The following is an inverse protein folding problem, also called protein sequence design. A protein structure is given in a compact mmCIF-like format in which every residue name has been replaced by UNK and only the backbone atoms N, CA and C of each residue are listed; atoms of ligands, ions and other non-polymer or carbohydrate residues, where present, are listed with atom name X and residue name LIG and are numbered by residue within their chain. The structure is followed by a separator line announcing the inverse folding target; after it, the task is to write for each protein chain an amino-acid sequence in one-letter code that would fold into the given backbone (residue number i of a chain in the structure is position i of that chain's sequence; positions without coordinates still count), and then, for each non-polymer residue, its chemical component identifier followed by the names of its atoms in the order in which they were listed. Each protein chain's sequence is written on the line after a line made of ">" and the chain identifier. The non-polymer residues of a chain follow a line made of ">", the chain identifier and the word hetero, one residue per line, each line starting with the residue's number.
data_IF_619571903649
#
_entry.id   IF_619571903649
#
_cell.length_a   1.000
_cell.length_b   1.000
_cell.length_c   1.000
_cell.angle_alpha   90.00
_cell.angle_beta   90.00
_cell.angle_gamma   90.00
#
_symmetry.space_group_name_H-M   'P 1'
#
loop_
_entity.id
_entity.type
_entity.pdbx_description
1 polymer ?
#
# COMPACT_ATOMS: atom_id res chain seq x y z
N UNK A 1 -20.49 22.37 32.13
CA UNK A 1 -19.39 22.73 31.43
C UNK A 1 -18.84 22.41 30.51
N UNK A 2 -19.35 21.38 29.90
CA UNK A 2 -18.26 21.09 27.99
C UNK A 2 -19.16 21.57 26.84
N UNK A 3 -20.48 22.27 27.08
CA UNK A 3 -21.13 22.52 26.00
C UNK A 3 -20.33 23.23 25.13
N UNK A 4 -19.44 24.36 25.76
CA UNK A 4 -18.48 25.36 25.05
C UNK A 4 -17.38 25.24 24.27
N UNK A 5 -16.95 23.65 24.61
CA UNK A 5 -15.76 23.69 23.73
C UNK A 5 -16.53 23.21 22.45
N UNK A 6 -17.48 22.87 22.03
CA UNK A 6 -18.10 23.02 20.68
C UNK A 6 -19.29 23.27 19.91
N UNK A 7 -19.59 24.44 20.50
CA UNK A 7 -20.51 25.52 21.27
C UNK A 7 -19.90 26.57 21.84
N UNK A 8 -19.25 27.28 20.96
CA UNK A 8 -18.50 28.45 21.64
C UNK A 8 -19.24 29.77 21.27
N UNK A 9 -20.24 29.72 20.52
CA UNK A 9 -20.99 30.75 20.68
C UNK A 9 -23.11 30.46 20.53
N UNK A 10 -22.94 29.30 21.47
CA UNK A 10 -24.49 28.59 21.28
C UNK A 10 -24.26 27.85 20.00
N UNK A 11 -23.80 27.72 18.72
CA UNK A 11 -23.92 27.33 17.79
C UNK A 11 -23.02 26.02 17.32
N UNK A 12 -23.86 24.72 17.03
CA UNK A 12 -23.08 23.68 17.35
C UNK A 12 -22.17 23.93 16.43
N UNK A 13 -20.59 23.22 16.23
CA UNK A 13 -19.91 23.24 15.35
C UNK A 13 -19.20 21.41 15.27
N UNK A 14 -19.48 21.27 14.29
CA UNK A 14 -19.55 19.72 13.93
C UNK A 14 -17.76 19.85 13.77
N UNK A 15 -17.23 19.95 13.38
CA UNK A 15 -15.36 19.99 13.32
C UNK A 15 -15.12 20.18 14.54
N UNK A 16 -15.73 21.09 15.79
CA UNK A 16 -15.41 20.90 17.24
C UNK A 16 -15.85 19.55 17.62
N UNK A 17 -16.86 19.39 17.63
CA UNK A 17 -17.73 18.06 17.98
C UNK A 17 -16.60 17.05 17.69
N UNK A 18 -15.72 16.52 16.68
CA UNK A 18 -15.40 15.78 16.39
C UNK A 18 -14.07 15.98 16.18
N UNK A 19 -13.15 16.89 16.80
CA UNK A 19 -11.92 17.19 17.35
C UNK A 19 -11.89 17.03 18.85
N UNK A 20 -13.09 17.03 19.54
CA UNK A 20 -13.32 16.67 21.17
C UNK A 20 -13.07 15.25 20.84
N UNK A 21 -14.20 14.29 20.42
CA UNK A 21 -14.35 12.85 20.47
C UNK A 21 -12.89 12.31 19.92
N UNK A 22 -12.20 12.85 18.81
CA UNK A 22 -11.64 12.18 18.06
C UNK A 22 -10.23 11.64 19.28
N UNK A 23 -9.73 10.51 18.95
CA UNK A 23 -8.93 9.88 19.90
C UNK A 23 -7.41 11.06 19.21
N UNK A 24 -6.71 11.83 20.19
CA UNK A 24 -5.43 12.03 19.54
C UNK A 24 -4.21 11.74 19.66
N UNK A 25 -3.76 10.52 18.49
CA UNK A 25 -2.87 9.68 18.52
C UNK A 25 -1.66 10.82 17.83
N UNK A 26 -0.50 9.93 18.24
CA UNK A 26 0.50 10.46 17.19
C UNK A 26 0.37 10.99 15.90
N UNK A 27 0.46 12.23 15.37
CA UNK A 27 0.78 12.53 13.81
C UNK A 27 1.54 11.21 13.34
N UNK A 28 1.03 10.41 12.32
CA UNK A 28 1.86 9.50 11.57
C UNK A 28 2.68 9.67 10.24
N UNK A 29 3.61 9.69 10.09
CA UNK A 29 4.59 10.39 8.87
C UNK A 29 4.73 9.78 7.78
N UNK A 30 3.41 8.84 7.56
CA UNK A 30 3.62 8.14 6.42
C UNK A 30 2.14 8.52 5.22
N UNK A 31 1.07 9.23 5.99
CA UNK A 31 -0.15 10.03 5.17
C UNK A 31 0.52 10.27 3.69
N UNK A 32 1.24 11.83 4.08
CA UNK A 32 1.29 12.23 3.24
C UNK A 32 2.16 11.54 1.93
N UNK A 33 3.23 10.68 1.82
CA UNK A 33 3.39 10.09 1.18
C UNK A 33 2.59 8.96 0.29
N UNK A 34 1.71 8.24 1.01
CA UNK A 34 0.74 7.57 0.66
C UNK A 34 0.08 8.16 -0.09
N UNK A 35 -0.51 9.69 0.16
CA UNK A 35 -1.51 10.02 -0.84
C UNK A 35 -0.60 11.21 -1.25
N UNK A 36 0.05 11.15 -2.00
CA UNK A 36 0.63 11.50 -2.76
C UNK A 36 -0.13 11.75 -3.98
N UNK A 37 -0.07 13.00 -4.83
CA UNK A 37 -0.94 13.05 -6.30
C UNK A 37 -0.26 11.94 -7.46
N UNK A 38 1.13 12.04 -7.13
CA UNK A 38 1.20 11.12 -8.23
C UNK A 38 1.38 9.75 -8.27
N UNK A 39 0.47 9.26 -7.27
CA UNK A 39 0.22 7.86 -6.81
C UNK A 39 -1.12 7.80 -7.37
N UNK A 40 -1.86 6.28 -8.43
CA UNK A 40 -3.13 6.02 -8.65
C UNK A 40 -4.29 6.31 -7.59
N UNK A 41 -5.11 6.78 -7.15
CA UNK A 41 -5.81 6.70 -6.28
C UNK A 41 -6.10 5.02 -5.55
N UNK A 42 -6.96 4.00 -6.65
CA UNK A 42 -6.57 2.94 -6.52
C UNK A 42 -5.74 2.01 -5.75
N UNK A 43 -4.18 2.31 -6.03
CA UNK A 43 -2.77 1.94 -5.43
C UNK A 43 -2.62 2.61 -3.95
N UNK A 44 -2.98 3.76 -3.93
CA UNK A 44 -2.93 4.45 -2.87
C UNK A 44 -3.97 3.90 -1.70
N UNK A 45 -5.26 3.79 -1.97
CA UNK A 45 -6.27 3.33 -1.14
C UNK A 45 -5.70 1.58 -0.88
N UNK A 46 -5.09 0.97 -1.77
CA UNK A 46 -4.44 -0.42 -1.37
C UNK A 46 -3.30 -0.35 -0.42
N UNK A 47 -2.35 0.43 -0.18
CA UNK A 47 -1.50 0.40 0.38
C UNK A 47 -1.44 1.19 1.67
N UNK A 48 -2.77 2.00 1.57
CA UNK A 48 -3.44 2.63 3.18
C UNK A 48 -3.73 1.51 3.70
N UNK A 49 -4.72 0.63 3.46
CA UNK A 49 -4.98 -0.55 3.78
C UNK A 49 -4.14 -1.60 4.45
N UNK A 50 -3.20 -1.78 3.44
CA UNK A 50 -2.15 -2.84 4.17
C UNK A 50 -1.53 -2.31 5.65
N UNK A 51 -1.12 -1.03 4.84
CA UNK A 51 -0.39 -0.21 5.87
C UNK A 51 -1.28 -0.48 7.81
N UNK A 52 -2.09 -0.33 7.69
CA UNK A 52 -3.43 -0.33 8.51
C UNK A 52 -3.80 -1.98 9.02
N UNK A 53 -2.88 -2.25 8.54
CA UNK A 53 -3.07 -4.11 8.61
C UNK A 53 -4.59 -4.33 7.84
N UNK A 54 -5.06 -3.73 7.40
CA UNK A 54 -6.47 -3.84 7.32
C UNK A 54 -7.31 -4.51 5.53
N UNK A 55 -5.86 -4.87 4.82
CA UNK A 55 -6.18 -5.91 3.55
C UNK A 55 -6.75 -7.11 4.16
N UNK A 56 -7.80 -8.01 3.45
CA UNK A 56 -8.43 -9.33 3.81
C UNK A 56 -7.78 -10.37 3.47
N UNK A 57 -6.69 -10.81 4.21
CA UNK A 57 -6.02 -11.78 3.55
C UNK A 57 -6.60 -12.98 4.37
N UNK A 58 -6.44 -14.42 3.83
CA UNK A 58 -7.01 -15.27 4.88
C UNK A 58 -6.95 -16.01 6.30
N UNK A 59 -5.61 -14.98 6.98
CA UNK A 59 -5.50 -15.19 8.24
C UNK A 59 -6.61 -14.71 8.71
N UNK A 60 -6.87 -13.08 8.11
CA UNK A 60 -8.08 -13.00 9.21
C UNK A 60 -9.67 -13.09 8.75
N UNK A 61 -9.33 -14.18 7.86
CA UNK A 61 -11.09 -14.72 7.46
C UNK A 61 -11.18 -16.22 7.98
N UNK A 62 -9.52 -16.56 8.87
CA UNK A 62 -9.46 -18.29 9.66
C UNK A 62 -10.76 -18.87 10.01
N UNK A 63 -11.15 -17.73 10.73
CA UNK A 63 -12.88 -18.44 11.05
C UNK A 63 -14.25 -18.48 10.11
N UNK A 64 -13.73 -18.36 8.89
CA UNK A 64 -15.08 -18.36 8.16
C UNK A 64 -14.10 -18.93 6.81
N UNK A 65 -13.30 -19.44 6.46
CA UNK A 65 -12.36 -20.38 5.42
C UNK A 65 -11.30 -21.06 5.97
N UNK A 66 -11.62 -22.60 5.75
CA UNK A 66 -10.89 -23.61 6.35
C UNK A 66 -9.50 -23.92 5.58
N UNK A 67 -9.57 -23.49 3.82
CA UNK A 67 -8.28 -23.09 2.80
C UNK A 67 -7.34 -21.70 3.28
N UNK A 68 -6.27 -21.78 4.37
CA UNK A 68 -5.62 -20.52 4.79
C UNK A 68 -4.62 -20.62 3.61
N UNK A 69 -4.38 -21.53 2.85
CA UNK A 69 -3.25 -21.31 1.40
C UNK A 69 -2.89 -20.14 1.27
N UNK A 70 -1.62 -19.70 0.19
CA UNK A 70 -1.36 -18.36 -0.10
C UNK A 70 -1.96 -18.44 -0.99
N UNK A 71 -2.82 -17.85 -1.85
CA UNK A 71 -3.61 -18.00 -3.35
C UNK A 71 -2.53 -18.05 -4.72
N UNK A 72 -1.56 -17.25 -4.05
CA UNK A 72 -0.14 -16.96 -5.36
C UNK A 72 0.62 -18.49 -5.31
N UNK A 73 0.76 -18.80 -4.05
CA UNK A 73 2.63 -20.13 -4.07
C UNK A 73 2.04 -21.27 -3.52
N UNK A 74 0.36 -21.44 -2.78
CA UNK A 74 -0.10 -22.99 -2.48
C UNK A 74 1.05 -23.59 -1.63
N UNK A 75 2.55 -22.35 -0.70
CA UNK A 75 2.76 -22.98 -0.13
C UNK A 75 2.89 -22.80 1.50
N UNK A 76 2.80 -21.74 1.53
CA UNK A 76 2.17 -21.07 2.95
C UNK A 76 1.23 -20.72 3.30
N UNK A 77 0.43 -20.10 4.46
CA UNK A 77 -0.65 -19.67 4.80
C UNK A 77 -0.44 -18.12 4.92
N UNK A 78 -1.88 -17.53 3.95
CA UNK A 78 -1.72 -16.04 3.40
C UNK A 78 -1.47 -15.13 5.11
N UNK A 79 -0.65 -14.65 4.67
CA UNK A 79 -0.34 -13.50 6.04
C UNK A 79 -0.15 -12.70 4.83
N UNK A 80 0.09 -10.69 5.56
CA UNK A 80 0.21 -9.82 5.34
C UNK A 80 1.32 -9.86 4.59
N UNK A 81 2.40 -10.04 5.41
CA UNK A 81 3.98 -10.51 5.38
C UNK A 81 3.78 -11.13 4.44
N UNK A 82 3.42 -12.11 4.00
CA UNK A 82 3.72 -13.38 3.74
C UNK A 82 3.13 -13.28 2.11
N UNK A 83 2.35 -12.97 1.92
CA UNK A 83 1.61 -12.10 0.58
C UNK A 83 2.82 -11.05 -0.18
N UNK A 84 3.31 -10.55 0.49
CA UNK A 84 3.92 -9.47 -0.28
C UNK A 84 5.47 -9.61 0.04
N UNK A 85 6.35 -10.43 1.37
CA UNK A 85 7.78 -10.24 1.48
C UNK A 85 8.19 -11.51 1.30
N UNK A 86 7.46 -12.81 1.33
CA UNK A 86 8.02 -13.84 1.47
C UNK A 86 7.10 -15.03 0.73
N UNK A 87 6.30 -14.83 -0.03
CA UNK A 87 5.49 -15.52 -1.38
C UNK A 87 6.73 -15.35 -2.35
N UNK A 88 6.96 -16.44 -2.79
CA UNK A 88 7.77 -16.41 -4.45
C UNK A 88 7.12 -15.81 -5.16
N UNK A 89 6.37 -15.21 -5.68
CA UNK A 89 5.61 -14.51 -6.59
C UNK A 89 5.53 -13.09 -6.25
N UNK A 90 5.31 -12.86 -4.70
CA UNK A 90 5.58 -11.82 -4.06
C UNK A 90 7.24 -11.09 -4.06
N UNK A 91 8.36 -12.03 -3.71
CA UNK A 91 9.90 -11.80 -4.03
C UNK A 91 10.46 -11.35 -5.01
N UNK A 92 9.76 -12.54 -6.42
CA UNK A 92 10.40 -12.39 -7.69
C UNK A 92 9.62 -10.65 -8.05
N UNK A 93 8.32 -10.12 -7.99
CA UNK A 93 7.93 -8.84 -8.12
C UNK A 93 8.97 -7.87 -7.33
N UNK A 94 9.07 -7.79 -5.99
CA UNK A 94 10.25 -6.96 -4.88
C UNK A 94 11.29 -7.27 -5.91
N UNK A 95 12.44 -7.99 -5.86
CA UNK A 95 13.21 -8.25 -6.85
C UNK A 95 13.25 -7.39 -7.88
N UNK A 96 12.73 -7.40 -8.77
CA UNK A 96 12.97 -7.03 -10.38
C UNK A 96 12.44 -5.17 -10.17
N UNK A 97 11.74 -4.83 -9.38
CA UNK A 97 11.32 -3.11 -8.98
C UNK A 97 12.45 -3.16 -7.92
N UNK A 98 13.00 -3.36 -6.91
CA UNK A 98 14.64 -2.98 -6.01
C UNK A 98 15.32 -3.07 -7.58
N UNK A 99 15.38 -4.24 -8.89
CA UNK A 99 16.74 -4.02 -9.48
C UNK A 99 16.63 -2.44 -9.90
N UNK A 100 15.62 -2.53 -10.69
CA UNK A 100 15.26 -1.60 -11.63
C UNK A 100 15.26 -0.32 -10.81
N UNK A 101 14.93 0.31 -9.61
CA UNK A 101 14.86 1.61 -8.73
C UNK A 101 15.99 1.71 -7.94
N UNK A 102 17.08 1.05 -8.14
CA UNK A 102 18.52 0.74 -7.40
C UNK A 102 18.30 0.70 -5.82
N UNK A 103 17.15 -0.21 -5.64
CA UNK A 103 17.33 -0.31 -3.73
C UNK A 103 17.72 -1.42 -3.71
N UNK A 104 18.69 -1.20 -2.69
CA UNK A 104 19.59 -2.81 -2.25
C UNK A 104 19.17 -3.48 -0.99
N UNK A 105 18.16 -2.43 -0.37
CA UNK A 105 17.55 -3.08 0.80
C UNK A 105 16.37 -4.61 0.70
N UNK A 106 16.77 -4.82 1.17
CA UNK A 106 15.90 -6.14 1.77
C UNK A 106 14.67 -5.08 2.87
N UNK A 107 13.51 -4.96 2.35
CA UNK A 107 12.35 -5.37 3.04
C UNK A 107 11.63 -6.10 4.06
N UNK A 108 11.19 -5.92 4.83
CA UNK A 108 10.02 -7.68 5.78
C UNK A 108 9.34 -7.29 6.15
N UNK A 109 8.18 -5.58 6.04
CA UNK A 109 7.18 -5.57 6.09
C UNK A 109 7.02 -3.94 5.30
N UNK A 110 5.44 -4.10 5.16
CA UNK A 110 4.96 -2.58 4.49
C UNK A 110 5.58 -1.31 5.23
N UNK A 111 5.30 -1.28 6.72
CA UNK A 111 5.73 -0.51 7.54
C UNK A 111 6.73 -0.25 7.61
N UNK A 112 7.57 -1.11 7.48
CA UNK A 112 9.59 -1.19 7.37
C UNK A 112 9.88 -0.61 6.14
N UNK A 113 9.19 -0.60 4.74
CA UNK A 113 9.26 -0.38 3.83
C UNK A 113 9.02 1.31 3.43
N UNK A 114 8.12 1.94 4.05
CA UNK A 114 7.48 3.14 4.33
C UNK A 114 8.50 3.84 4.76
N UNK A 115 8.67 3.20 5.92
CA UNK A 115 9.45 4.07 7.18
C UNK A 115 10.65 4.30 6.73
N UNK A 116 11.26 3.52 5.79
CA UNK A 116 12.66 3.30 4.88
C UNK A 116 12.67 4.52 3.71
N UNK A 117 11.22 4.91 3.00
CA UNK A 117 11.18 5.67 2.21
C UNK A 117 10.79 7.06 2.33
N UNK A 118 10.07 7.45 4.29
CA UNK A 118 10.24 8.79 4.40
C UNK A 118 11.64 8.86 5.05
N UNK A 119 12.75 8.23 5.18
CA UNK A 119 13.96 8.12 5.25
C UNK A 119 14.87 8.58 4.13
N UNK A 120 14.74 8.19 3.20
CA UNK A 120 15.58 8.04 2.22
C UNK A 120 14.86 8.32 0.63
N UNK A 121 13.40 8.56 0.59
CA UNK A 121 13.14 9.49 -0.28
C UNK A 121 12.40 10.77 0.15
N UNK A 122 13.46 11.59 1.00
CA UNK A 122 13.46 12.98 1.45
C UNK A 122 13.94 13.54 0.51
N UNK A 123 12.32 14.33 -0.41
CA UNK A 123 12.78 15.34 -1.25
C UNK A 123 11.44 15.20 -2.40
N UNK A 124 11.71 16.27 -3.06
CA UNK A 124 10.52 16.33 -4.36
C UNK A 124 11.40 16.06 -5.58
N UNK A 125 12.62 15.57 -5.71
CA UNK A 125 13.10 14.70 -6.33
C UNK A 125 12.55 13.33 -7.64
N UNK A 126 12.62 13.91 -8.88
CA UNK A 126 12.23 12.43 -9.46
C UNK A 126 12.36 11.55 -9.53
N UNK A 127 13.53 10.98 -9.08
CA UNK A 127 13.59 9.47 -8.13
C UNK A 127 12.99 9.50 -6.93
N UNK A 128 12.60 10.18 -6.18
CA UNK A 128 12.00 10.29 -4.72
C UNK A 128 10.48 9.47 -5.14
N UNK A 129 9.96 10.72 -6.52
CA UNK A 129 8.34 10.25 -6.85
C UNK A 129 8.33 8.69 -7.66
N UNK A 130 9.29 8.10 -8.70
CA UNK A 130 9.52 7.30 -8.45
C UNK A 130 9.18 5.98 -7.62
N UNK A 131 10.15 6.11 -6.87
CA UNK A 131 10.22 5.23 -5.37
C UNK A 131 9.04 5.08 -4.70
N UNK A 132 8.65 6.04 -4.93
CA UNK A 132 7.07 6.17 -3.92
C UNK A 132 5.95 5.63 -5.42
N UNK A 133 5.92 5.92 -6.25
CA UNK A 133 5.22 5.03 -7.03
C UNK A 133 5.33 3.31 -7.75
N UNK A 134 6.42 3.34 -7.21
CA UNK A 134 7.34 2.06 -7.85
C UNK A 134 6.62 0.94 -6.56
N UNK A 135 6.56 1.71 -5.46
CA UNK A 135 5.94 0.63 -4.40
C UNK A 135 4.46 0.71 -3.91
N UNK A 136 3.93 1.76 -4.34
CA UNK A 136 2.50 1.85 -4.17
C UNK A 136 2.00 0.95 -5.71
N UNK A 137 2.24 0.60 -7.11
CA UNK A 137 2.45 -0.79 -7.83
C UNK A 137 2.38 -1.35 -7.37
N UNK A 138 3.54 -2.28 -7.01
CA UNK A 138 3.61 -3.34 -6.83
C UNK A 138 2.84 -4.03 -5.32
N UNK A 139 2.31 -3.37 -4.51
CA UNK A 139 1.05 -3.53 -3.76
C UNK A 139 0.40 -3.63 -3.99
N UNK A 140 0.00 -2.82 -4.89
CA UNK A 140 -1.59 -3.24 -5.55
C UNK A 140 -1.19 -4.19 -6.64
N UNK A 141 -0.34 -4.49 -7.65
CA UNK A 141 0.03 -5.05 -8.69
C UNK A 141 -0.06 -6.65 -7.85
N UNK A 142 0.20 -6.37 -6.72
CA UNK A 142 0.43 -8.40 -6.02
C UNK A 142 -0.92 -8.54 -5.52
N UNK A 143 -1.62 -7.57 -4.80
CA UNK A 143 -2.85 -7.76 -4.25
C UNK A 143 -4.17 -8.06 -5.25
N UNK A 144 -3.97 -7.32 -6.69
CA UNK A 144 -4.84 -7.53 -7.71
C UNK A 144 -4.36 -8.65 -8.48
N UNK A 145 -3.34 -9.38 -8.64
CA UNK A 145 -2.56 -10.85 -8.86
C UNK A 145 -3.77 -11.52 -8.10
N UNK A 146 -3.62 -11.46 -6.32
CA UNK A 146 -4.01 -12.50 -5.81
C UNK A 146 -5.40 -12.38 -5.48
N UNK A 147 -6.21 -11.18 -5.94
CA UNK A 147 -7.73 -10.97 -6.31
C UNK A 147 -8.57 -12.48 -7.30
N UNK A 148 -7.59 -11.45 -8.55
CA UNK A 148 -8.24 -12.18 -9.68
C UNK A 148 -8.08 -14.07 -9.54
N UNK A 149 -7.24 -14.37 -8.69
CA UNK A 149 -6.72 -15.65 -8.65
C UNK A 149 -7.48 -16.41 -7.82
N UNK A 150 -8.22 -15.98 -6.49
CA UNK A 150 -9.20 -15.87 -5.73
C UNK A 150 -10.95 -16.07 -6.35
N UNK A 151 -11.25 -14.54 -7.13
CA UNK A 151 -12.13 -14.49 -8.13
C UNK A 151 -12.85 -14.59 -9.27
N UNK A 152 -11.85 -15.08 -10.42
CA UNK A 152 -11.52 -15.34 -11.18
C UNK A 152 -11.21 -16.69 -11.84
N UNK A 153 -10.61 -17.47 -10.59
CA UNK A 153 -10.16 -19.14 -11.13
C UNK A 153 -8.19 -18.90 -12.01
N UNK A 154 -8.02 -17.15 -12.81
CA UNK A 154 -7.61 -17.53 -13.78
C UNK A 154 -6.25 -17.49 -12.90
N UNK A 155 -5.63 -18.74 -13.31
CA UNK A 155 -4.14 -19.16 -12.70
C UNK A 155 -3.12 -18.15 -13.92
N UNK A 156 -2.84 -16.73 -13.66
CA UNK A 156 -1.86 -16.13 -14.57
C UNK A 156 -0.69 -16.83 -13.72
N UNK A 157 0.22 -17.51 -14.28
CA UNK A 157 1.18 -17.93 -13.69
C UNK A 157 2.63 -17.21 -14.63
N UNK A 158 1.85 -16.54 -15.47
CA UNK A 158 2.66 -15.10 -15.73
C UNK A 158 2.75 -14.02 -15.32
N UNK A 159 3.91 -14.02 -14.68
CA UNK A 159 4.30 -12.48 -13.76
C UNK A 159 3.94 -11.99 -15.10
N UNK A 160 4.01 -10.38 -14.72
CA UNK A 160 3.28 -8.71 -15.98
C UNK A 160 5.09 -8.97 -15.75
N UNK A 161 5.27 -8.41 -17.17
CA UNK A 161 6.95 -8.48 -17.39
C UNK A 161 7.20 -7.23 -17.20
N UNK A 162 8.59 -7.08 -16.62
CA UNK A 162 8.88 -5.82 -16.33
C UNK A 162 8.82 -4.43 -17.11
N UNK A 163 8.55 -4.95 -18.28
CA UNK A 163 8.22 -4.10 -19.45
C UNK A 163 6.50 -3.66 -19.22
N UNK A 164 5.63 -4.44 -18.78
CA UNK A 164 4.34 -4.19 -18.48
C UNK A 164 4.17 -3.03 -17.24
N UNK A 165 5.36 -3.61 -16.26
CA UNK A 165 5.48 -2.94 -15.12
C UNK A 165 5.92 -1.66 -15.44
N UNK A 166 7.35 -1.59 -15.96
CA UNK A 166 7.49 -0.27 -16.46
C UNK A 166 6.96 0.55 -17.30
N UNK A 167 6.27 -0.11 -18.01
CA UNK A 167 5.45 0.63 -19.10
C UNK A 167 4.11 1.17 -18.23
N UNK A 168 3.57 0.82 -17.46
CA UNK A 168 2.57 1.22 -16.64
C UNK A 168 3.33 2.41 -15.94
N UNK A 169 4.24 2.27 -14.75
CA UNK A 169 5.60 2.91 -14.11
C UNK A 169 5.47 4.35 -15.02
N UNK A 170 6.01 4.10 -16.43
CA UNK A 170 6.56 4.93 -16.86
C UNK A 170 4.75 6.43 -17.55
N UNK A 171 4.37 5.38 -18.22
CA UNK A 171 3.22 6.31 -18.50
C UNK A 171 2.17 7.27 -17.57
N UNK A 172 2.32 6.48 -16.00
CA UNK A 172 2.14 7.29 -14.81
C UNK A 172 3.17 8.38 -14.91
N UNK A 173 3.98 8.25 -14.67
CA UNK A 173 5.46 9.33 -14.45
C UNK A 173 4.65 10.60 -15.33
N UNK A 174 4.74 10.61 -16.48
CA UNK A 174 4.45 10.96 -17.55
C UNK A 174 2.81 12.18 -17.24
N UNK A 175 1.72 11.49 -16.88
CA UNK A 175 0.73 11.80 -16.93
C UNK A 175 1.07 12.35 -15.66
N UNK A 176 1.37 12.10 -14.47
CA UNK A 176 1.18 12.86 -13.37
C UNK A 176 2.91 14.02 -13.16
N UNK A 177 3.39 14.48 -14.40
CA UNK A 177 4.27 15.64 -14.59
C UNK A 177 3.56 16.62 -15.30
N UNK A 178 2.39 16.96 -15.78
CA UNK A 178 1.87 17.58 -16.59
C UNK A 178 0.50 18.02 -15.75
N UNK A 179 0.09 17.70 -14.56
CA UNK A 179 -0.51 18.38 -13.39
C UNK A 179 0.64 18.80 -12.20
#
# INVERSE_FOLDING_TARGET
>A
MILHQWSPNGKFQSRLAYEFFRPKNAKLAWPKLVWHVAIIPRHTFILWLGLKDRLLTKNKLRDYIEDQSCPLCSAQNETLNHLFFQCTFGKQIWANIKSWLGIFRAMQSLKATVKWLIKEARGIGFLAKIKRIGIACMVYSIWEARNKRIFEGKVENRMPSLGVFKFNLIKFCIVCSRI
#
